data_IF_580278692265
#
_entry.id   IF_580278692265
#
_cell.length_a   1.000
_cell.length_b   1.000
_cell.length_c   1.000
_cell.angle_alpha   90.00
_cell.angle_beta   90.00
_cell.angle_gamma   90.00
#
_symmetry.space_group_name_H-M   'P 1'
#
loop_
_entity.id
_entity.type
_entity.pdbx_description
1 polymer ?
#
# COMPACT_ATOMS: atom_id res chain seq x y z
N UNK A 1 -9.13 4.13 0.83
CA UNK A 1 -8.88 3.88 -0.14
C UNK A 1 -7.71 3.19 -0.10
N UNK A 2 -6.85 1.87 -0.49
CA UNK A 2 -5.78 1.78 -0.23
C UNK A 2 -4.56 1.61 -1.90
N UNK A 3 -3.56 1.91 -2.08
CA UNK A 3 -2.67 1.29 -3.20
C UNK A 3 -2.72 -0.03 -3.16
N UNK A 4 -3.44 -0.54 -4.83
CA UNK A 4 -2.95 -1.91 -5.24
C UNK A 4 -1.77 -1.72 -6.42
N UNK A 5 -0.81 -3.09 -5.98
CA UNK A 5 0.12 -3.43 -6.94
C UNK A 5 -0.46 -4.08 -7.99
N UNK A 6 -0.15 -4.08 -9.60
CA UNK A 6 -0.60 -4.40 -10.53
C UNK A 6 0.16 -5.52 -11.47
N UNK A 7 0.08 -6.13 -12.29
CA UNK A 7 0.44 -7.68 -12.82
C UNK A 7 1.99 -6.80 -13.70
N UNK A 8 1.87 -5.96 -13.68
CA UNK A 8 3.23 -5.50 -14.04
C UNK A 8 4.53 -5.27 -13.30
N UNK A 9 4.27 -5.62 -12.47
CA UNK A 9 5.60 -5.74 -11.07
C UNK A 9 6.62 -6.29 -11.89
N UNK A 10 7.99 -5.71 -11.55
CA UNK A 10 8.97 -6.83 -12.13
C UNK A 10 10.03 -6.91 -10.51
N UNK A 11 9.26 -7.33 -9.50
CA UNK A 11 9.84 -7.44 -8.37
C UNK A 11 11.15 -6.71 -7.95
N UNK A 12 11.20 -5.59 -7.81
CA UNK A 12 12.69 -4.60 -8.04
C UNK A 12 12.96 -4.11 -6.28
N UNK A 13 12.03 -4.45 -5.51
CA UNK A 13 12.03 -4.11 -4.23
C UNK A 13 11.84 -2.87 -3.72
N UNK A 14 11.78 -1.66 -4.91
CA UNK A 14 11.74 0.13 -4.33
C UNK A 14 10.31 0.52 -3.40
N UNK A 15 9.55 -0.28 -3.72
CA UNK A 15 8.22 -0.03 -3.09
C UNK A 15 8.25 0.05 -1.30
N UNK A 16 8.67 -1.09 -1.29
CA UNK A 16 8.68 -2.62 -0.08
C UNK A 16 9.48 -1.19 0.72
N UNK A 17 10.37 -0.92 0.87
CA UNK A 17 11.46 0.33 1.58
C UNK A 17 10.62 1.72 2.10
N UNK A 18 10.25 2.09 0.36
CA UNK A 18 9.78 3.24 1.06
C UNK A 18 8.14 3.36 1.55
N UNK A 19 7.48 2.28 2.05
CA UNK A 19 6.31 2.15 2.92
C UNK A 19 6.53 2.32 4.39
N UNK A 20 6.00 3.63 4.36
CA UNK A 20 6.28 4.15 6.16
C UNK A 20 5.66 3.12 6.81
N UNK A 21 5.29 2.27 7.10
CA UNK A 21 3.87 1.66 7.73
C UNK A 21 4.13 -0.40 7.20
N UNK A 22 5.27 -0.37 6.51
CA UNK A 22 5.33 -2.16 6.17
C UNK A 22 4.18 -2.54 5.70
N UNK A 23 3.26 -1.71 4.64
CA UNK A 23 1.95 -2.49 3.90
C UNK A 23 2.22 -3.49 3.18
N UNK A 24 3.25 -3.22 2.68
CA UNK A 24 4.40 -4.23 1.31
C UNK A 24 4.68 -5.36 1.57
N UNK A 25 4.87 -6.44 1.00
CA UNK A 25 5.37 -7.56 0.93
C UNK A 25 5.33 -8.01 -0.71
N UNK A 26 6.81 -8.85 -0.17
CA UNK A 26 7.21 -9.45 -1.58
C UNK A 26 6.68 -9.91 -2.36
N UNK A 27 6.45 -10.80 -3.82
CA UNK A 27 6.14 -11.96 -3.54
C UNK A 27 6.19 -13.56 -3.70
N UNK A 28 7.02 -13.54 -2.86
CA UNK A 28 7.08 -14.88 -1.86
C UNK A 28 6.30 -14.68 -0.58
N UNK A 29 5.85 -13.85 -0.19
CA UNK A 29 4.85 -13.64 0.71
C UNK A 29 3.43 -12.61 0.25
N UNK A 30 2.96 -12.89 -0.70
CA UNK A 30 1.92 -12.46 -2.08
C UNK A 30 0.77 -13.96 -1.18
N UNK A 31 -0.29 -13.10 -0.62
CA UNK A 31 -1.38 -14.17 -0.32
C UNK A 31 -2.14 -14.74 -1.11
N UNK A 32 -2.30 -14.36 -2.42
CA UNK A 32 -2.86 -14.70 -3.65
C UNK A 32 -2.04 -15.77 -4.58
N UNK A 33 -0.58 -15.99 -4.06
CA UNK A 33 0.09 -16.93 -4.86
C UNK A 33 0.79 -16.48 -6.27
N UNK A 34 0.35 -15.15 -6.89
CA UNK A 34 0.79 -14.23 -8.06
C UNK A 34 2.05 -13.50 -7.87
N UNK A 35 3.04 -13.54 -9.07
CA UNK A 35 3.97 -13.36 -9.08
C UNK A 35 4.79 -11.84 -9.63
N UNK A 36 3.86 -10.99 -8.27
CA UNK A 36 4.01 -10.02 -8.12
C UNK A 36 3.88 -9.63 -6.40
N UNK A 37 4.25 -8.11 -6.25
CA UNK A 37 4.23 -7.71 -4.92
C UNK A 37 2.97 -7.45 -4.21
N UNK A 38 2.77 -7.77 -3.02
CA UNK A 38 1.39 -7.14 -2.51
C UNK A 38 0.90 -6.51 -1.34
N UNK A 39 -0.20 -5.91 -1.83
CA UNK A 39 -0.11 -4.38 -0.84
C UNK A 39 -1.42 -5.07 0.36
N UNK A 40 -1.58 -5.06 1.75
CA UNK A 40 -1.94 -4.95 2.61
C UNK A 40 -2.72 -4.13 2.71
N UNK A 41 -4.43 -4.00 1.76
CA UNK A 41 -5.20 -2.79 2.26
C UNK A 41 -5.45 -2.23 3.55
N UNK A 42 -5.39 -3.17 4.53
CA UNK A 42 -5.99 -3.28 5.93
C UNK A 42 -5.04 -2.57 6.55
N UNK A 43 -3.46 -2.36 5.81
CA UNK A 43 -2.31 -1.42 6.88
C UNK A 43 -2.17 -0.48 5.81
N UNK A 44 -2.71 -0.20 4.33
CA UNK A 44 -2.32 1.00 4.06
C UNK A 44 -3.12 2.18 4.24
N UNK A 45 -2.27 3.33 4.94
CA UNK A 45 -2.34 4.12 5.41
C UNK A 45 -2.43 5.83 4.47
N UNK A 46 -2.61 5.20 3.18
CA UNK A 46 -2.57 6.19 1.76
C UNK A 46 -1.48 7.15 2.53
N UNK A 47 -0.53 6.80 3.00
CA UNK A 47 1.11 7.75 3.34
C UNK A 47 0.41 9.22 4.34
N UNK A 48 -0.56 8.83 4.71
CA UNK A 48 -1.64 10.03 5.75
C UNK A 48 -0.14 10.20 7.09
N UNK A 49 0.26 11.26 7.26
CA UNK A 49 1.18 12.16 8.19
C UNK A 49 2.11 11.49 7.60
N UNK A 50 2.42 10.82 6.50
CA UNK A 50 4.00 10.70 6.29
C UNK A 50 4.34 11.76 5.15
N UNK A 51 3.72 11.14 3.75
CA UNK A 51 4.00 11.66 2.97
C UNK A 51 2.27 12.30 2.06
N UNK A 52 2.54 13.63 1.60
CA UNK A 52 1.74 14.10 0.33
C UNK A 52 0.93 13.13 -0.67
N UNK A 53 1.73 12.34 -0.91
CA UNK A 53 1.38 11.45 -2.24
C UNK A 53 2.15 9.70 -1.98
N UNK A 54 1.34 8.57 -2.48
CA UNK A 54 1.21 7.77 -2.27
C UNK A 54 3.50 7.49 -1.99
N UNK A 55 4.34 7.38 -1.51
CA UNK A 55 5.90 7.28 -2.07
C UNK A 55 5.90 6.19 -2.46
N UNK A 56 5.79 4.54 -1.82
CA UNK A 56 5.86 3.30 -3.17
C UNK A 56 5.25 3.80 -4.38
N UNK A 57 4.38 4.45 -4.72
CA UNK A 57 4.06 5.00 -6.39
C UNK A 57 5.30 5.63 -7.05
N UNK A 58 5.70 6.69 -6.22
CA UNK A 58 6.47 7.58 -6.67
C UNK A 58 7.92 7.05 -6.57
N UNK A 59 8.14 5.82 -5.95
CA UNK A 59 9.58 5.35 -5.82
C UNK A 59 9.97 4.32 -7.06
N UNK A 60 8.06 3.40 -8.01
CA UNK A 60 8.11 2.25 -8.43
C UNK A 60 8.85 2.76 -10.19
N UNK A 61 9.71 2.21 -10.14
CA UNK A 61 10.30 2.47 -11.67
C UNK A 61 9.69 1.88 -12.44
N UNK A 62 8.22 1.19 -12.84
CA UNK A 62 7.22 1.09 -13.95
C UNK A 62 6.22 1.54 -13.79
N UNK A 63 6.16 2.66 -14.69
CA UNK A 63 4.44 3.71 -14.45
C UNK A 63 3.97 2.57 -14.81
N UNK A 64 2.95 3.24 -13.87
CA UNK A 64 1.01 2.39 -14.11
C UNK A 64 1.12 1.04 -12.53
N UNK A 65 2.35 0.96 -12.32
CA UNK A 65 2.51 -0.31 -11.59
C UNK A 65 1.90 -0.20 -10.06
N UNK A 66 1.84 0.87 -9.41
CA UNK A 66 1.09 0.93 -7.87
C UNK A 66 -0.25 1.78 -8.48
N UNK A 67 -1.15 1.71 -8.35
CA UNK A 67 -2.44 2.36 -8.64
C UNK A 67 -3.12 2.78 -7.51
N UNK A 68 -3.85 3.55 -7.44
CA UNK A 68 -5.43 3.49 -6.45
C UNK A 68 -7.00 2.53 -6.69
N UNK A 69 -6.64 1.25 -5.57
CA UNK A 69 -7.61 0.39 -5.36
C UNK A 69 -9.31 1.48 -5.54
N UNK A 70 -10.33 0.47 -5.78
CA UNK A 70 -11.57 1.06 -5.18
C UNK A 70 -11.93 1.17 -4.10
N UNK A 71 -12.86 2.23 -3.90
CA UNK A 71 -13.53 2.32 -2.43
C UNK A 71 -14.15 1.23 -1.95
N UNK A 72 -13.92 0.45 -0.84
CA UNK A 72 -14.11 -0.91 -0.23
C UNK A 72 -15.03 -0.06 0.97
N UNK A 73 -16.07 -0.82 1.09
CA UNK A 73 -16.84 -0.63 1.94
C UNK A 73 -16.10 -1.36 3.17
N UNK A 74 -15.75 -0.44 4.68
CA UNK A 74 -15.35 -0.97 5.91
C UNK A 74 -13.72 -0.71 5.61
N UNK A 75 -13.67 -0.26 4.62
CA UNK A 75 -11.79 0.91 4.13
C UNK A 75 -11.75 2.03 4.31
N UNK A 76 -11.21 2.96 5.83
CA UNK A 76 -11.10 4.32 5.62
C UNK A 76 -10.86 4.92 4.48
N UNK A 77 -10.81 5.98 4.08
CA UNK A 77 -10.29 6.65 3.23
C UNK A 77 -9.32 7.86 3.50
N UNK A 78 -8.26 8.35 2.89
CA UNK A 78 -7.62 9.61 3.90
C UNK A 78 -8.14 10.60 5.23
N UNK A 79 -9.31 10.95 4.98
CA UNK A 79 -9.89 11.95 5.97
C UNK A 79 -9.91 11.37 7.69
N UNK A 80 -10.14 10.08 7.30
CA UNK A 80 -10.79 8.85 8.03
C UNK A 80 -10.09 8.37 8.80
N UNK A 81 -8.55 8.17 8.51
CA UNK A 81 -7.34 7.28 8.89
C UNK A 81 -6.64 8.56 10.17
N UNK A 82 -7.29 8.29 11.20
CA UNK A 82 -6.70 8.64 12.84
C UNK A 82 -4.65 8.59 12.65
N UNK A 83 -4.78 9.57 14.01
CA UNK A 83 -2.73 9.31 14.59
C UNK A 83 -3.21 8.24 14.83
N UNK A 84 -3.96 7.03 15.26
CA UNK A 84 -3.30 5.99 15.91
C UNK A 84 -3.52 4.69 15.20
N UNK A 85 -3.96 4.92 13.53
CA UNK A 85 -4.04 4.29 12.78
C UNK A 85 -2.54 4.25 11.32
N UNK A 86 -2.18 5.63 11.90
CA UNK A 86 -0.66 5.64 11.44
C UNK A 86 0.12 5.02 11.34
N UNK A 87 0.57 4.03 12.64
CA UNK A 87 1.70 3.20 12.66
C UNK A 87 1.69 2.04 12.28
N UNK A 88 0.96 1.28 11.39
CA UNK A 88 1.03 0.41 10.87
C UNK A 88 1.09 -0.75 11.95
N UNK A 89 1.00 -0.56 13.05
CA UNK A 89 0.44 -1.67 14.19
C UNK A 89 -1.38 -2.18 14.63
N UNK A 90 -2.08 -0.94 14.15
CA UNK A 90 -3.48 -1.32 14.14
C UNK A 90 -4.21 -1.18 12.90
N UNK A 91 -4.90 -2.06 12.65
CA UNK A 91 -5.48 -2.21 11.39
C UNK A 91 -6.30 -1.32 10.74
N UNK A 92 -5.96 -0.63 9.36
CA UNK A 92 -6.91 0.70 8.92
C UNK A 92 -8.13 -0.06 8.46
N UNK A 93 -9.15 -0.08 9.38
CA UNK A 93 -10.52 -0.91 9.17
C UNK A 93 -11.39 -0.03 9.84
N UNK A 94 -12.76 -0.52 9.69
CA UNK A 94 -13.70 0.78 10.40
C UNK A 94 -14.48 -0.22 11.11
#
# INVERSE_FOLDING_TARGET
MAVKITDICISCGSCIDECPVGAIVDDADNPTGEDAYYVYADKCVECVGHNDEPACANACPTDGCIVWSGVVSGQPSRSDIGEELRDGTNAVVA
#
